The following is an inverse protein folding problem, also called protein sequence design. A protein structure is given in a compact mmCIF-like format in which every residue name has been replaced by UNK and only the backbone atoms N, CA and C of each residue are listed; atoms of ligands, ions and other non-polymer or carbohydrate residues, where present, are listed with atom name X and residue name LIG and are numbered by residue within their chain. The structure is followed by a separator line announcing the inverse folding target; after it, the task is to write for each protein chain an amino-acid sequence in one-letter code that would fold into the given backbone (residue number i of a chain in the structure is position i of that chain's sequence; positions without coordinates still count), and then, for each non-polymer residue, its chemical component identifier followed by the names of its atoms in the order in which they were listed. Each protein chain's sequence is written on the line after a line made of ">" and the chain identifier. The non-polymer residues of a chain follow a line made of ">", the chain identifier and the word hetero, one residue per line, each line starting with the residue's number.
data_IF_130952119755
#
_entry.id   IF_130952119755
#
_cell.length_a   1.000
_cell.length_b   1.000
_cell.length_c   1.000
_cell.angle_alpha   90.00
_cell.angle_beta   90.00
_cell.angle_gamma   90.00
#
_symmetry.space_group_name_H-M   'P 1'
#
loop_
_entity.id
_entity.type
_entity.pdbx_description
1 polymer ?
#
# COMPACT_ATOMS: atom_id res chain seq x y z
N UNK A 1 16.74 -7.23 5.59
CA UNK A 1 15.61 -6.74 4.71
C UNK A 1 14.38 -7.65 4.91
N UNK A 2 13.16 -7.44 5.14
CA UNK A 2 12.16 -8.03 4.77
C UNK A 2 11.11 -8.17 3.37
N UNK A 3 10.47 -8.94 3.43
CA UNK A 3 9.95 -9.12 1.61
C UNK A 3 8.22 -8.95 1.69
N UNK A 4 7.80 -7.87 3.17
CA UNK A 4 6.17 -7.23 2.75
C UNK A 4 5.67 -6.24 1.83
N UNK A 5 5.63 -6.61 0.61
CA UNK A 5 6.31 -5.51 0.16
C UNK A 5 4.28 -4.70 -0.16
N UNK A 6 3.53 -5.81 -0.32
CA UNK A 6 1.91 -5.40 -0.10
C UNK A 6 1.45 -6.51 -0.01
N UNK A 7 -0.34 -6.25 -0.01
CA UNK A 7 -1.22 -6.99 0.76
C UNK A 7 -2.32 -6.73 0.24
N UNK A 8 -3.22 -7.56 -0.63
CA UNK A 8 -4.73 -7.35 -0.75
C UNK A 8 -5.59 -8.31 -0.16
N UNK A 9 -6.60 -7.49 0.51
CA UNK A 9 -7.56 -8.18 0.89
C UNK A 9 -9.21 -7.35 0.61
N UNK A 10 -10.41 -8.14 0.90
CA UNK A 10 -11.31 -8.01 0.28
C UNK A 10 -11.72 -6.30 0.76
N UNK A 11 -11.04 -6.13 1.77
CA UNK A 11 -11.42 -5.20 3.26
C UNK A 11 -10.37 -3.88 3.14
N UNK A 12 -9.50 -4.12 2.62
CA UNK A 12 -8.42 -3.29 2.64
C UNK A 12 -6.82 -3.54 1.52
N UNK A 13 -6.25 -2.70 1.31
CA UNK A 13 -4.88 -2.58 -0.15
C UNK A 13 -4.07 -2.17 1.40
N UNK A 14 -3.07 -2.33 1.59
CA UNK A 14 -2.06 -1.98 1.95
C UNK A 14 -0.48 -2.26 1.48
N UNK A 15 0.94 -1.32 1.35
CA UNK A 15 1.63 -1.59 0.79
C UNK A 15 2.34 -1.23 1.91
N UNK A 16 4.10 -2.11 1.54
CA UNK A 16 5.29 -1.82 2.92
C UNK A 16 4.81 -2.11 4.40
N UNK A 17 5.67 -3.10 4.82
CA UNK A 17 5.67 -3.35 6.25
C UNK A 17 6.77 -3.99 7.04
N UNK A 18 6.42 -4.76 8.19
CA UNK A 18 7.73 -4.60 9.20
C UNK A 18 7.68 -3.45 10.30
N UNK A 19 6.31 -3.47 10.72
CA UNK A 19 6.05 -2.64 11.98
C UNK A 19 5.19 -2.24 11.38
N UNK A 20 4.55 -0.89 10.81
CA UNK A 20 3.62 0.04 10.28
C UNK A 20 3.39 -0.49 8.81
N UNK A 21 2.15 -0.03 8.16
CA UNK A 21 2.12 -0.17 6.53
C UNK A 21 3.00 1.27 6.03
N UNK A 22 3.37 1.01 4.92
CA UNK A 22 3.64 2.41 4.40
C UNK A 22 2.78 3.18 3.84
N UNK A 23 1.75 2.29 3.17
CA UNK A 23 0.34 2.86 2.80
C UNK A 23 -0.22 2.07 2.87
N UNK A 24 -1.90 2.25 3.66
CA UNK A 24 -2.91 1.05 3.74
C UNK A 24 -3.70 2.31 3.54
N UNK A 25 -5.37 1.59 2.88
CA UNK A 25 -6.50 1.69 2.57
C UNK A 25 -7.26 0.73 2.95
N UNK A 26 -8.55 1.67 3.20
CA UNK A 26 -9.66 0.94 3.49
C UNK A 26 -10.20 0.51 2.06
N UNK A 27 -11.11 -0.87 2.26
CA UNK A 27 -11.79 -1.72 1.36
C UNK A 27 -13.14 -0.19 0.23
N UNK A 28 -12.73 0.18 0.83
CA UNK A 28 -13.95 1.31 0.23
C UNK A 28 -13.47 2.79 -0.58
N UNK A 29 -11.82 2.42 -0.20
CA UNK A 29 -10.93 3.62 -1.11
C UNK A 29 -11.18 4.78 -0.36
N UNK A 30 -11.90 5.29 0.39
CA UNK A 30 -12.44 6.34 1.48
C UNK A 30 -11.19 7.14 2.33
N UNK A 31 -10.06 6.15 2.68
CA UNK A 31 -9.71 6.47 4.03
C UNK A 31 -8.41 6.05 4.04
N UNK A 32 -7.62 6.31 4.50
CA UNK A 32 -5.98 5.20 4.54
C UNK A 32 -5.10 6.00 5.81
N UNK A 33 -3.84 4.73 5.81
CA UNK A 33 -3.23 5.37 6.89
C UNK A 33 -1.33 4.90 6.37
N UNK A 34 -0.71 5.73 6.49
CA UNK A 34 0.47 5.67 6.53
C UNK A 34 1.33 5.91 7.51
N UNK A 35 2.61 4.82 7.77
CA UNK A 35 3.46 5.11 9.00
C UNK A 35 4.82 4.97 8.27
N UNK A 36 5.92 4.38 8.89
CA UNK A 36 7.25 4.52 8.77
C UNK A 36 6.99 3.13 8.90
N UNK A 37 8.00 2.44 7.59
CA UNK A 37 8.25 0.94 7.13
C UNK A 37 9.42 0.57 7.10
N UNK A 38 9.88 -0.86 7.08
CA UNK A 38 11.44 -1.02 7.27
C UNK A 38 11.51 -1.68 5.87
N UNK A 39 10.24 -2.19 5.29
CA UNK A 39 10.61 -2.73 3.91
C UNK A 39 10.89 -1.83 2.81
N UNK A 40 10.88 -0.67 2.53
CA UNK A 40 10.69 0.50 2.17
C UNK A 40 11.64 1.35 2.88
N UNK A 41 11.93 1.51 4.37
CA UNK A 41 12.83 2.19 4.50
C UNK A 41 12.18 3.55 4.86
N UNK A 42 10.75 3.41 4.56
CA UNK A 42 10.12 4.91 4.14
C UNK A 42 9.38 5.15 5.47
N UNK A 43 9.18 7.01 6.04
CA UNK A 43 8.59 7.41 6.76
C UNK A 43 6.97 7.48 6.65
N UNK A 44 6.07 8.19 7.33
CA UNK A 44 4.76 8.65 6.62
C UNK A 44 4.82 9.36 5.70
N UNK A 45 4.00 8.72 4.18
CA UNK A 45 3.92 9.46 3.37
C UNK A 45 3.07 10.53 3.00
N UNK A 46 1.98 10.51 3.65
CA UNK A 46 0.49 11.63 4.21
C UNK A 46 0.98 12.79 4.99
N UNK A 47 0.93 14.04 4.35
CA UNK A 47 1.09 14.96 5.67
C UNK A 47 0.68 14.32 7.05
N UNK A 48 -0.49 13.47 7.39
CA UNK A 48 -1.06 12.78 8.81
C UNK A 48 -0.74 11.46 8.70
N UNK A 49 -0.67 10.65 9.57
CA UNK A 49 -0.90 9.22 9.90
C UNK A 49 -1.92 8.80 9.33
N UNK A 50 -2.80 9.60 9.19
CA UNK A 50 -4.66 9.17 8.82
C UNK A 50 -4.96 10.38 7.75
N UNK A 51 -5.74 9.91 6.71
CA UNK A 51 -5.73 10.79 5.42
C UNK A 51 -7.29 10.34 5.00
N UNK A 52 -7.88 11.36 4.63
CA UNK A 52 -9.06 11.17 3.31
C UNK A 52 -8.41 11.08 2.26
N UNK A 53 -8.79 9.74 1.82
CA UNK A 53 -8.58 9.85 -0.11
C UNK A 53 -9.32 10.39 -1.31
N UNK A 54 -9.12 11.58 -1.36
CA UNK A 54 -9.98 12.27 -2.08
C UNK A 54 -9.84 11.73 -4.42
N UNK A 55 -8.81 11.20 -4.17
CA UNK A 55 -8.84 11.07 -5.64
C UNK A 55 -7.57 9.19 -5.70
N UNK A 56 -7.74 8.54 -6.22
CA UNK A 56 -6.55 7.33 -6.29
C UNK A 56 -7.06 7.32 -8.36
N UNK A 57 -5.64 6.98 -8.65
CA UNK A 57 -5.84 6.55 -10.08
C UNK A 57 -4.43 5.69 -10.10
N UNK A 58 -4.82 4.84 -10.75
CA UNK A 58 -3.89 3.60 -11.11
C UNK A 58 -3.26 3.25 -12.34
N UNK A 59 -2.44 3.25 -12.73
CA UNK A 59 -1.56 2.69 -14.21
C UNK A 59 -1.98 2.05 -14.44
N UNK A 60 -2.74 1.63 -15.33
CA UNK A 60 -2.97 0.08 -16.04
C UNK A 60 -1.66 -0.99 -16.25
N UNK A 61 -0.44 -0.42 -16.68
CA UNK A 61 0.39 -0.30 -17.54
C UNK A 61 1.38 -0.96 -16.31
N UNK A 62 1.13 -0.29 -14.84
CA UNK A 62 2.23 -1.50 -13.86
C UNK A 62 1.24 -2.37 -13.34
N UNK A 63 -0.11 -2.17 -12.60
CA UNK A 63 -1.15 -3.05 -12.26
C UNK A 63 -1.35 -4.56 -12.87
N UNK A 64 -0.75 -4.60 -14.50
CA UNK A 64 -0.78 -5.58 -15.14
C UNK A 64 0.55 -6.30 -14.94
N UNK A 65 1.49 -5.30 -15.19
CA UNK A 65 3.20 -6.33 -14.50
C UNK A 65 3.41 -6.74 -12.85
N UNK A 66 2.46 -5.84 -12.07
CA UNK A 66 2.35 -6.42 -10.95
C UNK A 66 1.58 -7.91 -10.81
N UNK A 67 0.56 -7.85 -11.06
CA UNK A 67 -0.53 -8.96 -11.06
C UNK A 67 0.51 -10.48 -11.75
N UNK A 68 1.06 -9.98 -12.93
CA UNK A 68 1.73 -10.98 -13.60
C UNK A 68 2.83 -11.53 -12.86
N UNK A 69 3.64 -10.50 -11.84
CA UNK A 69 4.81 -11.03 -11.19
C UNK A 69 4.38 -11.88 -9.57
N UNK A 70 3.12 -11.31 -9.39
CA UNK A 70 2.63 -12.30 -8.15
C UNK A 70 2.09 -13.57 -8.64
N UNK A 71 1.68 -13.86 -9.42
CA UNK A 71 0.94 -14.97 -10.11
C UNK A 71 2.33 -16.16 -10.32
N UNK A 72 3.55 -15.45 -10.52
CA UNK A 72 4.46 -16.34 -10.91
C UNK A 72 5.35 -16.71 -9.57
N UNK A 73 5.31 -16.20 -8.71
CA UNK A 73 6.41 -15.84 -7.18
C UNK A 73 5.41 -16.74 -6.24
#
# INVERSE_FOLDING_TARGET
>A
ANRYYYICMNDSLALGGGGNFALSLDGDLLSGTSGPCETFGSLCLAHNPEFELKNAETSSDEAFELMHDLQFA
#
